data_IF_613666716063
#
_entry.id   IF_613666716063
#
_cell.length_a   1.000
_cell.length_b   1.000
_cell.length_c   1.000
_cell.angle_alpha   90.00
_cell.angle_beta   90.00
_cell.angle_gamma   90.00
#
_symmetry.space_group_name_H-M   'P 1'
#
loop_
_entity.id
_entity.type
_entity.pdbx_description
1 polymer ?
#
# COMPACT_ATOMS: atom_id res chain seq x y z
N UNK A 1 14.77 -0.48 -21.19
CA UNK A 1 13.46 -0.94 -22.59
C UNK A 1 12.62 -1.50 -21.49
N UNK A 2 12.39 -2.30 -20.66
CA UNK A 2 11.46 -2.53 -20.14
C UNK A 2 10.58 -2.36 -18.87
N UNK A 3 10.96 -0.92 -18.42
CA UNK A 3 10.41 0.24 -17.59
C UNK A 3 9.70 0.62 -18.19
N UNK A 4 10.25 1.92 -19.01
CA UNK A 4 9.13 3.00 -19.57
C UNK A 4 8.50 2.42 -20.45
N UNK A 5 8.22 1.29 -20.77
CA UNK A 5 7.18 0.45 -21.55
C UNK A 5 5.70 0.45 -20.62
N UNK A 6 5.52 0.54 -19.20
CA UNK A 6 4.66 0.67 -18.09
C UNK A 6 3.85 1.85 -17.58
N UNK A 7 4.31 2.86 -18.42
CA UNK A 7 3.72 4.32 -17.77
C UNK A 7 3.08 4.82 -19.01
N UNK A 8 3.50 4.37 -19.98
CA UNK A 8 3.03 5.35 -21.78
C UNK A 8 2.00 4.54 -22.85
N UNK A 9 2.39 3.10 -22.85
CA UNK A 9 1.58 2.56 -23.81
C UNK A 9 0.23 1.57 -23.29
N UNK A 10 0.31 1.72 -22.29
CA UNK A 10 -1.11 1.11 -21.85
C UNK A 10 -2.56 1.11 -22.54
N UNK A 11 -2.48 2.64 -22.72
CA UNK A 11 -3.69 3.05 -23.53
C UNK A 11 -4.18 2.35 -25.13
N UNK A 12 -3.44 1.89 -25.20
CA UNK A 12 -4.06 1.24 -26.72
C UNK A 12 -2.80 -0.38 -27.02
N UNK A 13 -2.51 -1.08 -26.28
CA UNK A 13 -2.13 -2.29 -26.48
C UNK A 13 -2.92 -3.22 -25.96
N UNK A 14 -3.88 -3.18 -25.06
CA UNK A 14 -5.31 -3.62 -24.88
C UNK A 14 -6.52 -4.42 -26.33
N UNK A 15 -6.08 -3.44 -27.22
CA UNK A 15 -6.25 -4.52 -28.73
C UNK A 15 -6.86 -6.01 -28.89
N UNK A 16 -5.61 -6.54 -27.98
CA UNK A 16 -4.84 -8.25 -28.24
C UNK A 16 -5.25 -8.70 -27.02
N UNK A 17 -6.17 -8.96 -26.33
CA UNK A 17 -6.29 -9.72 -25.03
C UNK A 17 -5.18 -10.16 -24.33
N UNK A 18 -4.61 -9.83 -23.85
CA UNK A 18 -3.07 -9.87 -22.67
C UNK A 18 -3.78 -11.37 -22.35
N UNK A 19 -2.93 -12.66 -22.55
CA UNK A 19 -3.82 -13.92 -22.28
C UNK A 19 -2.47 -14.20 -21.26
N UNK A 20 -3.06 -14.65 -20.41
CA UNK A 20 -1.86 -15.74 -18.79
C UNK A 20 -1.85 -16.68 -19.86
N UNK A 21 -0.63 -17.39 -19.28
CA UNK A 21 -0.38 -18.65 -19.60
C UNK A 21 -1.52 -20.16 -19.79
N UNK A 22 -2.99 -19.96 -18.88
CA UNK A 22 -3.95 -21.14 -19.34
C UNK A 22 -4.83 -20.44 -20.11
N UNK A 23 -4.43 -18.94 -20.62
CA UNK A 23 -5.88 -18.49 -22.22
C UNK A 23 -6.51 -17.45 -21.27
N UNK A 24 -6.63 -17.18 -19.94
CA UNK A 24 -7.60 -16.54 -19.94
C UNK A 24 -6.62 -14.95 -19.86
N UNK A 25 -8.08 -14.10 -20.03
CA UNK A 25 -7.31 -12.75 -20.30
C UNK A 25 -7.07 -11.64 -19.25
N UNK A 26 -6.12 -11.10 -19.58
CA UNK A 26 -5.68 -10.02 -18.44
C UNK A 26 -6.12 -8.83 -17.94
N UNK A 27 -6.78 -8.58 -17.66
CA UNK A 27 -7.58 -7.21 -17.31
C UNK A 27 -7.55 -5.98 -15.83
N UNK A 28 -5.51 -6.03 -15.78
CA UNK A 28 -5.12 -5.47 -14.65
C UNK A 28 -6.36 -3.61 -14.73
N UNK A 29 -6.50 -3.40 -13.59
CA UNK A 29 -6.30 -1.97 -13.09
C UNK A 29 -4.61 -1.27 -12.61
N UNK A 30 -4.86 -0.08 -14.06
CA UNK A 30 -3.47 0.48 -13.51
C UNK A 30 -3.37 1.75 -13.20
N UNK A 31 -2.66 2.47 -12.62
CA UNK A 31 -2.29 3.66 -11.83
C UNK A 31 -1.28 4.60 -11.78
N UNK A 32 -1.47 5.44 -11.26
CA UNK A 32 0.00 6.76 -11.33
C UNK A 32 0.52 6.29 -10.12
N UNK A 33 1.66 6.48 -9.84
CA UNK A 33 2.24 6.49 -8.33
C UNK A 33 2.17 5.11 -7.67
N UNK A 34 2.55 3.86 -8.13
CA UNK A 34 1.66 2.66 -7.48
C UNK A 34 2.87 2.11 -6.36
N UNK A 35 4.19 2.98 -6.06
CA UNK A 35 4.64 2.46 -5.37
C UNK A 35 3.86 3.08 -3.56
N UNK A 36 2.61 4.01 -3.64
CA UNK A 36 2.15 4.40 -3.10
C UNK A 36 1.02 2.64 -2.25
N UNK A 37 1.30 2.19 -2.76
CA UNK A 37 0.56 0.40 -2.78
C UNK A 37 1.29 -0.67 -1.76
N UNK A 38 2.57 -0.04 -2.09
CA UNK A 38 3.39 -1.29 -1.28
C UNK A 38 3.40 -0.79 0.34
N UNK A 39 3.31 -1.80 0.70
CA UNK A 39 2.94 -2.10 1.96
C UNK A 39 5.06 -1.64 3.01
N UNK A 40 5.42 -0.57 3.10
CA UNK A 40 6.65 0.17 3.61
C UNK A 40 7.69 -0.47 4.96
N UNK A 41 6.57 -1.09 5.81
CA UNK A 41 7.32 -1.95 7.38
C UNK A 41 7.34 -3.52 7.39
N UNK A 42 8.11 -3.85 8.09
CA UNK A 42 8.63 -5.26 8.03
C UNK A 42 7.10 -5.76 8.92
N UNK A 43 6.49 -5.17 9.82
CA UNK A 43 5.62 -5.89 10.56
C UNK A 43 4.28 -6.08 9.98
N UNK A 44 3.67 -5.47 8.79
CA UNK A 44 2.89 -5.51 8.35
C UNK A 44 3.40 -6.38 7.09
N UNK A 45 4.66 -6.08 6.58
CA UNK A 45 5.00 -7.36 5.24
C UNK A 45 5.18 -8.50 5.75
N UNK A 46 5.50 -8.80 7.06
CA UNK A 46 5.28 -10.46 7.35
C UNK A 46 3.90 -10.48 7.76
N UNK A 47 3.03 -9.85 7.90
CA UNK A 47 1.64 -10.81 7.66
C UNK A 47 1.11 -10.48 6.65
N UNK A 48 1.10 -10.60 5.83
CA UNK A 48 0.63 -10.48 4.03
C UNK A 48 0.39 -8.89 4.01
N UNK A 49 0.96 -8.36 4.20
CA UNK A 49 0.67 -6.59 3.96
C UNK A 49 -1.03 -6.22 4.72
N UNK A 50 -0.87 -7.03 5.16
CA UNK A 50 -1.76 -6.31 6.71
C UNK A 50 -1.78 -5.78 7.50
N UNK A 51 -2.48 -4.71 7.77
CA UNK A 51 -2.26 -4.00 8.92
C UNK A 51 -3.42 -2.83 9.23
N UNK A 52 -4.64 -2.58 8.59
CA UNK A 52 -5.48 -1.83 8.44
C UNK A 52 -6.57 -2.13 10.28
N UNK A 53 -6.03 -3.35 10.52
CA UNK A 53 -6.77 -4.13 11.89
C UNK A 53 -5.90 -4.31 13.00
N UNK A 54 -4.73 -4.54 12.55
CA UNK A 54 -3.93 -4.83 13.79
C UNK A 54 -3.60 -3.52 14.89
N UNK A 55 -3.04 -3.96 15.73
CA UNK A 55 -2.89 -3.34 16.87
C UNK A 55 -1.87 -1.85 16.47
N UNK A 56 -2.21 -0.85 17.55
CA UNK A 56 -1.67 0.39 17.30
C UNK A 56 -0.28 0.26 17.05
N UNK A 57 0.69 0.68 16.32
CA UNK A 57 1.97 0.98 16.10
C UNK A 57 2.63 2.08 15.51
N UNK A 58 4.15 2.45 15.26
CA UNK A 58 4.57 3.34 14.60
C UNK A 58 4.30 3.36 13.64
N UNK A 59 4.08 2.62 12.85
CA UNK A 59 4.37 2.52 11.39
C UNK A 59 2.24 2.47 10.67
N UNK A 60 1.98 2.48 11.65
CA UNK A 60 0.58 2.81 11.47
C UNK A 60 -0.12 3.83 10.32
N UNK A 61 0.77 4.97 10.02
CA UNK A 61 0.44 6.12 8.76
C UNK A 61 0.20 5.47 7.72
N UNK A 62 0.69 4.50 7.26
CA UNK A 62 0.35 3.58 5.91
C UNK A 62 -0.94 3.07 5.88
N UNK A 63 -1.00 2.30 6.69
CA UNK A 63 -2.38 1.31 6.99
C UNK A 63 -3.53 2.04 7.35
N UNK A 64 -3.40 2.78 8.97
CA UNK A 64 -4.91 3.17 9.33
C UNK A 64 -4.15 4.08 10.41
N UNK A 65 -4.34 5.30 10.02
CA UNK A 65 -3.69 6.73 11.02
C UNK A 65 -5.09 6.43 12.43
N UNK A 66 -5.98 6.37 12.47
CA UNK A 66 -6.45 6.23 13.17
C UNK A 66 -6.57 5.60 14.67
N UNK A 67 -5.28 4.80 14.62
CA UNK A 67 -4.98 3.99 15.46
C UNK A 67 -3.99 4.37 16.48
N UNK A 68 -3.58 5.17 15.96
CA UNK A 68 -2.28 6.75 16.79
C UNK A 68 -2.76 6.73 18.34
N UNK A 69 -3.98 6.94 18.13
CA UNK A 69 -4.96 7.58 19.44
C UNK A 69 -4.78 6.33 20.67
N UNK A 70 -4.49 5.09 20.38
CA UNK A 70 -4.53 3.87 21.06
C UNK A 70 -3.15 3.19 21.20
N UNK A 71 -2.27 3.72 20.68
CA UNK A 71 -0.64 3.96 21.38
C UNK A 71 -0.79 4.06 22.64
N UNK A 72 -0.24 3.17 23.59
CA UNK A 72 0.11 3.30 24.75
C UNK A 72 1.36 4.16 24.97
N UNK A 73 2.26 4.28 24.24
CA UNK A 73 3.52 5.53 24.39
C UNK A 73 3.14 7.09 23.51
N UNK A 74 3.79 8.01 24.08
CA UNK A 74 3.33 9.07 23.74
C UNK A 74 3.71 9.08 22.49
N UNK A 75 4.97 9.02 21.96
CA UNK A 75 6.14 9.48 21.01
C UNK A 75 6.39 8.45 20.25
N UNK A 76 6.73 8.10 19.03
CA UNK A 76 7.34 6.83 18.18
C UNK A 76 7.69 7.59 17.12
N UNK A 77 9.56 6.98 16.50
CA UNK A 77 9.83 7.02 15.27
C UNK A 77 9.99 5.83 14.50
N UNK A 78 9.71 5.50 13.21
CA UNK A 78 10.54 4.21 12.86
C UNK A 78 11.15 4.76 11.30
N UNK A 79 11.91 3.90 11.05
CA UNK A 79 12.44 3.93 10.00
C UNK A 79 12.57 2.03 9.06
N UNK A 80 11.94 2.22 8.30
CA UNK A 80 12.02 1.03 7.43
C UNK A 80 12.43 1.24 6.03
N UNK A 81 13.31 0.02 5.59
CA UNK A 81 14.44 0.03 3.81
C UNK A 81 13.77 -1.34 3.42
N UNK A 82 13.33 -1.22 2.34
CA UNK A 82 13.20 -2.41 1.37
C UNK A 82 13.68 -2.30 0.12
N UNK A 83 14.79 -3.06 0.22
CA UNK A 83 15.38 -3.15 -1.44
C UNK A 83 14.32 -4.00 -2.21
N UNK A 84 13.99 -3.18 -3.37
CA UNK A 84 12.96 -3.73 -4.10
C UNK A 84 13.46 -3.85 -5.59
N UNK A 85 12.59 -4.93 -5.85
CA UNK A 85 12.91 -5.85 -7.43
C UNK A 85 14.28 -6.38 -7.56
N UNK A 86 14.88 -6.65 -6.63
CA UNK A 86 16.53 -7.27 -5.90
C UNK A 86 17.15 -8.20 -7.34
N UNK A 87 16.16 -8.21 -7.47
CA UNK A 87 16.07 -9.77 -9.06
C UNK A 87 16.32 -9.11 -10.16
N UNK A 88 15.84 -8.68 -10.38
CA UNK A 88 15.57 -7.36 -11.64
C UNK A 88 16.43 -6.32 -11.83
N UNK A 89 16.74 -5.28 -10.65
CA UNK A 89 17.03 -4.42 -10.50
C UNK A 89 18.27 -4.08 -9.25
N UNK A 90 18.96 -3.97 -8.82
CA UNK A 90 19.81 -3.92 -7.44
C UNK A 90 19.87 -2.32 -7.02
N UNK A 91 19.54 -1.95 -7.72
CA UNK A 91 19.48 -0.50 -7.17
C UNK A 91 18.11 0.31 -6.68
N UNK A 92 16.57 -0.61 -6.58
CA UNK A 92 15.65 0.08 -6.64
C UNK A 92 15.12 -0.25 -5.17
N UNK A 93 14.88 0.72 -4.59
CA UNK A 93 14.95 1.01 -3.29
C UNK A 93 13.34 2.07 -2.65
N UNK A 94 12.87 1.66 -1.49
CA UNK A 94 11.98 1.86 -1.05
C UNK A 94 12.14 2.10 0.59
N UNK A 95 12.84 3.74 1.18
CA UNK A 95 12.39 4.18 2.13
C UNK A 95 10.85 4.57 3.08
N UNK A 96 11.26 4.72 4.37
CA UNK A 96 10.01 5.14 4.57
C UNK A 96 10.13 5.16 6.17
N UNK A 97 9.83 6.85 6.54
CA UNK A 97 10.28 7.37 7.67
C UNK A 97 8.72 7.46 8.29
N UNK A 98 8.23 7.37 9.58
CA UNK A 98 7.14 7.54 9.97
C UNK A 98 7.09 7.99 11.67
N UNK A 99 6.32 8.61 11.80
CA UNK A 99 6.75 9.51 13.46
C UNK A 99 5.60 9.68 13.85
N UNK A 100 4.46 9.99 15.03
CA UNK A 100 3.39 9.93 15.79
C UNK A 100 3.59 10.77 17.35
N UNK A 101 3.05 11.67 17.53
CA UNK A 101 2.91 12.12 18.62
C UNK A 101 1.61 12.43 18.90
N UNK A 102 1.54 11.63 20.68
CA UNK A 102 -0.13 12.30 21.13
C UNK A 102 0.01 13.58 21.87
N UNK A 103 -0.74 13.94 21.00
CA UNK A 103 -0.84 15.48 22.16
C UNK A 103 -1.79 15.38 23.35
N UNK A 104 -2.90 14.56 23.64
CA UNK A 104 -3.62 14.20 24.30
C UNK A 104 -4.12 12.64 24.31
N UNK A 105 -4.80 11.97 25.66
CA UNK A 105 -5.21 10.51 25.36
C UNK A 105 -5.98 10.52 24.28
N UNK A 106 -6.65 11.68 23.80
CA UNK A 106 -7.78 11.57 22.83
C UNK A 106 -7.28 11.57 21.59
N UNK A 107 -6.04 13.16 20.74
CA UNK A 107 -5.70 13.41 20.06
C UNK A 107 -4.36 12.96 19.75
N UNK A 108 -3.95 12.67 18.31
CA UNK A 108 -2.60 12.63 17.93
C UNK A 108 -2.59 13.09 17.00
N UNK A 109 -1.08 13.45 16.32
CA UNK A 109 -0.56 13.83 15.15
C UNK A 109 0.58 12.87 14.64
N UNK A 110 0.23 12.29 13.18
CA UNK A 110 1.52 11.89 12.60
C UNK A 110 1.47 12.46 11.42
N UNK A 111 3.38 12.27 11.00
CA UNK A 111 4.01 12.21 9.86
C UNK A 111 4.48 11.06 8.91
N UNK A 112 4.65 10.66 7.93
CA UNK A 112 5.34 9.79 7.22
C UNK A 112 5.92 11.01 6.06
N UNK A 113 7.19 10.01 5.67
CA UNK A 113 7.73 10.34 4.22
C UNK A 113 8.38 9.04 3.58
N UNK A 114 7.68 8.88 2.54
CA UNK A 114 7.87 7.65 1.55
C UNK A 114 8.68 8.05 0.63
N UNK A 115 10.12 7.59 0.18
CA UNK A 115 10.97 7.99 -0.90
C UNK A 115 11.38 6.57 -1.21
N UNK A 116 11.03 6.44 -3.11
CA UNK A 116 11.04 5.33 -3.84
C UNK A 116 11.50 5.92 -4.65
N UNK A 117 13.09 5.04 -4.95
CA UNK A 117 14.29 5.35 -6.18
C UNK A 117 13.99 3.73 -6.89
N UNK A 118 14.13 4.41 -8.11
CA UNK A 118 13.90 2.99 -9.37
C UNK A 118 15.30 3.04 -9.87
N UNK A 119 16.41 3.56 -9.11
CA UNK A 119 17.69 3.22 -9.43
C UNK A 119 18.09 4.10 -11.02
N UNK A 120 19.23 3.57 -11.14
CA UNK A 120 19.97 4.10 -12.48
C UNK A 120 19.15 3.98 -14.04
N UNK A 121 18.87 4.52 -14.68
CA UNK A 121 18.06 4.05 -15.76
C UNK A 121 19.09 4.77 -17.16
N UNK A 122 19.84 4.19 -18.13
CA UNK A 122 20.29 4.44 -19.13
C UNK A 122 19.20 4.92 -19.97
N UNK A 123 18.82 6.04 -20.46
CA UNK A 123 18.02 6.49 -22.16
C UNK A 123 18.45 6.00 -23.26
N UNK A 124 18.44 5.11 -23.98
CA UNK A 124 19.03 4.78 -25.79
C UNK A 124 17.69 6.04 -26.58
N UNK A 125 18.73 6.12 -27.68
CA UNK A 125 17.67 6.66 -28.55
C UNK A 125 17.05 5.70 -29.65
N UNK A 126 16.71 6.48 -30.64
CA UNK A 126 15.63 5.00 -31.21
C UNK A 126 16.56 4.10 -32.38
N UNK A 127 18.14 4.25 -31.91
CA UNK A 127 19.24 3.21 -32.87
C UNK A 127 19.43 2.71 -31.93
N UNK A 128 19.24 2.93 -30.18
CA UNK A 128 19.76 2.28 -29.52
C UNK A 128 21.71 2.78 -28.90
N UNK A 129 21.38 3.98 -29.08
CA UNK A 129 22.96 5.05 -28.83
C UNK A 129 22.28 5.49 -27.52
N UNK A 130 23.36 5.74 -26.32
CA UNK A 130 22.87 6.31 -24.51
C UNK A 130 22.80 7.57 -25.18
N UNK A 131 21.84 8.05 -24.41
CA UNK A 131 21.53 9.16 -23.98
C UNK A 131 21.55 9.56 -22.83
N UNK A 132 22.24 9.19 -22.05
CA UNK A 132 22.31 9.31 -20.36
C UNK A 132 21.87 8.58 -19.55
N UNK A 133 22.26 8.70 -18.34
CA UNK A 133 21.73 7.87 -17.12
C UNK A 133 21.13 9.11 -16.24
N UNK A 134 20.06 8.68 -15.68
CA UNK A 134 18.79 9.14 -15.14
C UNK A 134 18.45 8.67 -14.25
N UNK A 135 18.22 9.10 -12.78
CA UNK A 135 17.51 8.75 -11.40
C UNK A 135 16.03 8.88 -11.14
N UNK A 136 15.03 8.00 -11.59
CA UNK A 136 13.94 8.25 -11.56
C UNK A 136 13.17 8.15 -10.08
N UNK A 137 12.76 8.71 -9.52
CA UNK A 137 11.87 8.70 -8.19
C UNK A 137 10.90 9.26 -7.97
N UNK A 138 10.21 8.45 -7.24
CA UNK A 138 8.69 9.09 -6.16
C UNK A 138 9.05 9.37 -4.91
N UNK A 139 8.17 10.40 -4.53
CA UNK A 139 8.38 10.61 -3.30
C UNK A 139 6.31 11.02 -2.43
N UNK A 140 6.51 10.68 -1.51
CA UNK A 140 5.02 11.43 -0.34
C UNK A 140 5.48 11.59 0.77
N UNK A 141 4.58 12.60 0.70
CA UNK A 141 4.45 13.51 2.24
C UNK A 141 3.41 13.12 3.05
N UNK A 142 2.99 12.89 4.29
CA UNK A 142 1.97 12.63 4.58
C UNK A 142 1.92 13.25 6.39
N UNK A 143 0.94 13.92 6.63
CA UNK A 143 0.23 14.81 7.90
C UNK A 143 -0.69 14.30 8.10
N UNK A 144 -0.66 13.47 9.24
CA UNK A 144 -1.65 12.89 10.18
C UNK A 144 -2.82 13.29 10.96
N UNK A 145 -3.93 13.72 10.88
CA UNK A 145 -4.71 14.28 12.56
C UNK A 145 -5.60 12.83 12.70
N UNK A 146 -5.33 12.35 14.10
CA UNK A 146 -6.14 11.39 14.26
C UNK A 146 -7.16 12.09 15.95
N UNK A 147 -8.44 11.32 15.52
CA UNK A 147 -8.87 11.45 17.12
C UNK A 147 -9.93 10.22 17.59
N UNK A 148 -10.11 10.14 19.01
CA UNK A 148 -10.77 9.09 19.75
C UNK A 148 -12.22 9.94 19.86
N UNK A 149 -13.09 9.27 19.31
CA UNK A 149 -14.49 9.57 19.25
C UNK A 149 -15.54 9.37 20.67
N UNK A 150 -15.13 8.04 20.76
CA UNK A 150 -15.53 7.00 22.53
C UNK A 150 -14.69 6.24 22.76
N UNK A 151 -14.64 6.12 23.80
CA UNK A 151 -13.54 5.06 24.41
C UNK A 151 -12.65 3.71 23.30
N UNK A 152 -13.68 3.18 22.22
CA UNK A 152 -13.28 2.14 21.26
C UNK A 152 -13.25 2.43 19.88
N UNK A 153 -13.44 3.93 19.74
CA UNK A 153 -13.61 3.89 18.33
C UNK A 153 -12.95 5.21 17.87
N UNK A 154 -12.08 5.53 16.94
CA UNK A 154 -11.86 6.39 16.54
C UNK A 154 -11.32 6.97 14.73
N UNK A 155 -11.15 8.28 14.50
CA UNK A 155 -11.22 8.41 13.28
C UNK A 155 -9.94 9.28 12.73
N UNK A 156 -9.64 9.29 11.80
CA UNK A 156 -8.21 10.30 11.49
C UNK A 156 -8.42 10.76 9.64
N UNK A 157 -8.22 11.28 9.50
CA UNK A 157 -7.56 12.45 8.15
C UNK A 157 -6.22 12.22 7.73
N UNK A 158 -5.45 11.99 7.10
CA UNK A 158 -4.55 12.58 6.42
C UNK A 158 -4.05 13.29 4.95
N UNK A 159 -3.82 14.27 4.93
CA UNK A 159 -3.45 14.96 3.50
C UNK A 159 -2.55 14.20 3.61
N UNK A 160 -1.80 14.14 2.13
CA UNK A 160 -0.73 13.79 1.33
C UNK A 160 -0.18 14.48 -0.01
N UNK A 161 0.97 14.65 0.13
CA UNK A 161 1.78 15.75 -0.95
C UNK A 161 2.66 14.52 -1.77
N UNK A 162 2.38 13.99 -3.38
CA UNK A 162 2.94 13.49 -3.97
C UNK A 162 3.63 14.17 -5.40
N UNK A 163 4.99 13.68 -4.79
CA UNK A 163 6.20 13.74 -6.49
C UNK A 163 6.44 12.69 -7.27
N UNK A 164 6.21 12.68 -8.45
CA UNK A 164 6.59 11.12 -9.50
C UNK A 164 7.58 12.20 -10.27
N UNK A 165 8.75 11.51 -10.61
CA UNK A 165 9.81 11.66 -11.47
C UNK A 165 9.98 10.82 -12.09
N UNK A 166 8.90 10.31 -13.08
CA UNK A 166 9.66 8.51 -13.86
C UNK A 166 10.38 9.08 -15.06
N UNK A 167 10.08 10.18 -16.04
CA UNK A 167 10.59 10.68 -16.71
C UNK A 167 11.73 11.40 -16.82
N UNK A 168 11.89 11.89 -15.80
CA UNK A 168 13.48 13.18 -15.62
C UNK A 168 13.22 13.85 -16.86
N UNK A 169 12.26 14.58 -16.99
CA UNK A 169 12.24 15.12 -18.09
C UNK A 169 12.60 15.11 -19.63
N UNK A 170 12.96 13.81 -19.73
CA UNK A 170 12.61 13.26 -20.92
C UNK A 170 11.31 13.93 -22.37
N UNK A 171 11.78 13.36 -23.30
CA UNK A 171 10.84 14.04 -24.59
C UNK A 171 10.03 12.39 -24.82
N UNK A 172 9.26 12.22 -24.45
CA UNK A 172 8.12 11.16 -25.04
C UNK A 172 6.89 11.83 -26.14
N UNK A 173 6.73 11.00 -27.01
CA UNK A 173 5.78 10.95 -28.12
C UNK A 173 5.87 12.33 -28.50
N UNK A 174 7.23 13.11 -28.45
CA UNK A 174 7.46 14.81 -29.25
C UNK A 174 7.03 15.94 -28.54
N UNK A 175 6.54 14.69 -26.97
CA UNK A 175 5.76 16.27 -25.60
C UNK A 175 7.43 16.13 -24.94
N UNK A 176 7.78 17.13 -24.22
CA UNK A 176 8.21 16.99 -23.22
C UNK A 176 7.33 16.73 -22.01
N UNK A 177 8.33 15.90 -21.11
CA UNK A 177 7.44 15.47 -19.73
C UNK A 177 8.50 16.18 -18.70
N UNK A 178 7.27 16.40 -17.32
CA UNK A 178 7.70 17.04 -16.16
C UNK A 178 7.53 16.01 -14.83
N UNK A 179 8.06 16.04 -14.03
CA UNK A 179 7.56 15.95 -12.57
C UNK A 179 6.03 16.03 -12.43
N UNK A 180 5.15 14.85 -12.20
CA UNK A 180 3.70 15.01 -12.08
C UNK A 180 3.74 15.49 -10.09
N UNK A 181 3.07 16.14 -9.91
CA UNK A 181 2.22 16.32 -8.77
C UNK A 181 1.19 16.05 -7.93
N UNK A 182 0.44 15.76 -7.49
CA UNK A 182 -0.76 15.18 -7.18
C UNK A 182 -0.71 15.87 -5.39
N UNK A 183 -2.22 15.62 -5.11
CA UNK A 183 -2.71 16.45 -3.52
C UNK A 183 -4.11 14.97 -3.96
N UNK A 184 -3.37 14.32 -1.95
CA UNK A 184 -4.25 13.55 -1.89
C UNK A 184 -4.64 13.69 0.02
N UNK A 185 -5.95 12.83 0.16
CA UNK A 185 -6.33 12.51 1.36
C UNK A 185 -6.85 11.28 1.75
N UNK A 186 -6.09 10.43 2.97
CA UNK A 186 -6.89 9.57 3.57
C UNK A 186 -7.90 9.82 4.42
N UNK A 187 -8.77 8.73 4.88
CA UNK A 187 -9.64 8.59 5.48
C UNK A 187 -9.81 7.35 6.48
N UNK A 188 -9.70 7.64 7.41
CA UNK A 188 -9.35 5.99 8.41
C UNK A 188 -10.56 5.87 9.63
N UNK A 189 -10.93 4.85 9.93
CA UNK A 189 -11.44 4.76 11.50
C UNK A 189 -11.16 3.30 11.80
N UNK A 190 -11.29 3.41 13.22
CA UNK A 190 -10.00 1.75 13.96
C UNK A 190 -10.91 1.84 15.26
N UNK A 191 -11.86 0.67 15.32
CA UNK A 191 -12.24 0.09 16.86
C UNK A 191 -11.19 -1.15 17.27
N UNK A 192 -11.79 -0.56 19.35
CA UNK A 192 -10.58 -1.65 19.41
C UNK A 192 -11.79 -2.05 20.61
N UNK A 193 -11.58 -2.90 20.79
CA UNK A 193 -12.66 -3.60 22.44
C UNK A 193 -12.14 -4.81 23.21
N UNK A 194 -11.55 -4.99 24.11
CA UNK A 194 -11.39 -5.82 25.24
C UNK A 194 -12.67 -6.75 25.39
N UNK A 195 -12.38 -7.79 25.71
CA UNK A 195 -12.82 -8.94 26.63
C UNK A 195 -12.35 -9.39 27.30
N UNK A 196 -12.86 -9.58 28.96
CA UNK A 196 -12.52 -10.96 29.68
C UNK A 196 -13.45 -12.43 29.25
N UNK A 197 -12.32 -13.19 29.17
CA UNK A 197 -12.68 -14.71 28.36
C UNK A 197 -12.02 -15.71 29.86
N UNK A 198 -14.19 -15.83 30.60
CA UNK A 198 -14.25 -16.28 31.67
C UNK A 198 -13.61 -16.02 32.78
N UNK A 199 -13.58 -16.61 33.61
CA UNK A 199 -12.93 -17.19 35.29
C UNK A 199 -11.59 -17.35 34.93
N UNK A 200 -11.20 -17.37 33.82
CA UNK A 200 -9.43 -17.61 33.43
C UNK A 200 -9.00 -15.87 33.29
N UNK A 201 -7.51 -15.60 34.10
CA UNK A 201 -6.53 -14.14 33.36
C UNK A 201 -6.58 -14.26 32.54
N UNK A 202 -7.77 -14.64 30.96
CA UNK A 202 -7.38 -14.18 29.66
C UNK A 202 -7.80 -13.70 29.32
N UNK A 203 -7.33 -12.70 28.50
CA UNK A 203 -8.36 -11.51 27.98
C UNK A 203 -8.28 -11.55 26.01
N UNK A 204 -9.19 -11.12 25.66
CA UNK A 204 -8.97 -11.35 24.37
C UNK A 204 -9.49 -9.63 23.96
N UNK A 205 -9.06 -8.96 22.95
CA UNK A 205 -9.35 -8.00 21.94
C UNK A 205 -9.80 -8.29 20.37
N UNK A 206 -10.48 -7.71 20.21
CA UNK A 206 -11.67 -7.22 19.16
C UNK A 206 -11.19 -6.08 18.12
N UNK A 207 -10.18 -6.13 17.14
CA UNK A 207 -10.21 -4.64 16.42
C UNK A 207 -10.68 -5.04 14.76
N UNK A 208 -11.57 -3.87 14.71
CA UNK A 208 -11.91 -3.72 13.06
C UNK A 208 -11.41 -2.16 12.58
N UNK A 209 -10.91 -2.57 11.34
CA UNK A 209 -10.30 -0.86 10.37
C UNK A 209 -10.77 -1.09 9.66
N UNK A 210 -10.96 0.55 9.10
CA UNK A 210 -11.49 0.90 7.57
C UNK A 210 -10.11 2.09 7.30
N UNK A 211 -9.77 2.16 6.10
CA UNK A 211 -9.49 3.25 5.72
C UNK A 211 -9.69 3.02 3.87
N UNK A 212 -9.72 4.12 3.88
CA UNK A 212 -9.85 4.89 2.19
C UNK A 212 -8.75 5.57 2.11
N UNK A 213 -7.41 5.40 1.41
CA UNK A 213 -6.48 6.27 1.19
C UNK A 213 -6.62 6.47 -0.38
N UNK A 214 -5.64 7.50 -0.63
CA UNK A 214 -4.97 8.42 -2.01
C UNK A 214 -6.09 9.32 -2.40
N UNK A 215 -7.36 9.21 -1.92
CA UNK A 215 -8.36 9.63 -2.31
C UNK A 215 -8.04 11.46 -2.80
N UNK A 216 -7.62 11.50 -4.21
CA UNK A 216 -6.67 12.66 -5.10
C UNK A 216 -7.19 13.15 -6.21
N UNK A 217 -6.48 14.20 -6.66
CA UNK A 217 -6.73 14.39 -8.04
C UNK A 217 -5.83 13.79 -8.92
N UNK A 218 -6.48 13.62 -10.25
CA UNK A 218 -5.53 12.37 -11.39
C UNK A 218 -3.82 13.41 -11.18
N UNK A 219 -3.26 12.59 -11.94
CA UNK A 219 -1.57 13.13 -11.75
C UNK A 219 -1.41 13.15 -13.25
N UNK A 220 -0.81 14.02 -14.04
CA UNK A 220 -0.40 14.31 -15.08
C UNK A 220 1.54 14.28 -15.44
N UNK A 221 2.01 13.97 -16.64
CA UNK A 221 3.51 13.91 -16.53
C UNK A 221 3.98 14.83 -18.33
N UNK A 222 3.15 14.87 -18.57
CA UNK A 222 3.07 15.82 -20.05
C UNK A 222 2.73 17.46 -19.70
N UNK A 223 3.00 18.27 -20.57
CA UNK A 223 2.29 20.09 -19.97
C UNK A 223 0.91 19.70 -21.15
N UNK A 224 0.84 18.51 -22.25
CA UNK A 224 -0.53 18.76 -22.49
C UNK A 224 -1.81 18.10 -21.51
N UNK A 225 -2.85 18.44 -21.48
CA UNK A 225 -3.78 17.78 -20.78
C UNK A 225 -4.68 16.95 -21.05
N UNK A 226 -4.09 15.96 -22.08
CA UNK A 226 -4.42 14.93 -23.16
C UNK A 226 -4.91 13.38 -21.83
N UNK A 227 -3.75 13.52 -21.19
CA UNK A 227 -3.47 11.89 -20.83
C UNK A 227 -3.55 12.75 -18.47
N UNK A 228 -4.43 12.11 -18.45
CA UNK A 228 -3.97 12.44 -16.48
C UNK A 228 -4.39 10.64 -15.82
N UNK A 229 -3.91 10.47 -15.01
CA UNK A 229 -4.46 9.14 -14.56
C UNK A 229 -4.56 9.03 -13.28
N UNK A 230 -5.10 8.07 -12.51
CA UNK A 230 -5.73 8.38 -11.60
C UNK A 230 -4.52 7.96 -10.48
N UNK A 231 -4.97 8.32 -9.41
CA UNK A 231 -3.81 7.45 -8.11
C UNK A 231 -4.76 6.52 -7.44
N UNK A 232 -3.80 5.85 -6.53
CA UNK A 232 -4.38 4.41 -6.71
C UNK A 232 -4.81 4.26 -5.56
N UNK A 233 -6.47 5.30 -5.59
CA UNK A 233 -7.41 5.06 -4.48
C UNK A 233 -7.83 3.71 -3.48
N UNK A 234 -7.42 3.46 -2.76
CA UNK A 234 -7.82 1.92 -1.81
C UNK A 234 -8.68 2.09 -0.84
N UNK A 235 -9.49 1.10 -1.35
CA UNK A 235 -10.07 1.15 -0.08
C UNK A 235 -9.87 -0.87 0.72
N UNK A 236 -9.43 0.31 2.18
CA UNK A 236 -9.20 -1.64 3.00
C UNK A 236 -9.93 -1.83 4.13
N UNK A 237 -10.20 -3.04 4.75
CA UNK A 237 -11.08 -3.10 5.65
C UNK A 237 -10.87 -4.43 6.37
N UNK A 238 -10.34 -4.72 7.57
CA UNK A 238 -9.92 -5.85 8.16
C UNK A 238 -10.45 -5.94 9.41
N UNK A 239 -10.65 -6.86 10.12
CA UNK A 239 -10.62 -7.39 11.16
C UNK A 239 -9.71 -8.45 11.78
N UNK A 240 -9.56 -8.34 13.13
CA UNK A 240 -8.23 -8.90 14.15
C UNK A 240 -8.61 -9.38 15.41
N UNK A 241 -8.32 -10.81 15.49
CA UNK A 241 -8.76 -10.89 17.12
C UNK A 241 -7.33 -11.51 17.87
N UNK A 242 -7.12 -10.71 18.93
CA UNK A 242 -6.47 -11.21 19.49
C UNK A 242 -6.35 -12.05 20.85
N UNK A 243 -5.76 -13.36 21.39
CA UNK A 243 -6.13 -13.91 23.07
C UNK A 243 -4.85 -13.41 23.56
N UNK A 244 -4.67 -12.66 24.79
CA UNK A 244 -3.69 -13.24 25.45
C UNK A 244 -3.90 -14.50 26.65
N UNK A 245 -3.05 -15.66 26.72
CA UNK A 245 -3.97 -16.80 27.02
C UNK A 245 -2.75 -16.80 28.63
N UNK A 246 -1.74 -15.61 28.78
CA UNK A 246 -1.52 -15.19 30.29
C UNK A 246 -0.66 -13.71 29.80
N UNK A 247 0.06 -13.02 30.93
CA UNK A 247 0.82 -11.85 30.70
C UNK A 247 1.95 -11.92 29.68
N UNK A 248 2.07 -13.40 29.32
CA UNK A 248 3.21 -13.71 28.76
C UNK A 248 3.44 -14.11 27.10
N UNK A 249 2.07 -14.76 26.86
CA UNK A 249 2.31 -14.87 25.94
C UNK A 249 0.82 -14.15 25.08
N UNK A 250 1.05 -13.99 24.26
CA UNK A 250 -0.22 -13.69 23.07
C UNK A 250 -0.49 -13.51 21.74
N UNK A 251 -1.56 -14.44 21.12
CA UNK A 251 -1.63 -14.50 19.59
C UNK A 251 -2.74 -13.75 19.13
N UNK A 252 -2.04 -13.40 17.90
CA UNK A 252 -2.99 -12.22 17.18
C UNK A 252 -4.04 -12.90 15.66
N UNK A 253 -4.45 -13.12 15.61
CA UNK A 253 -5.33 -13.13 13.99
C UNK A 253 -5.81 -12.05 13.15
N UNK A 254 -5.87 -11.90 12.26
CA UNK A 254 -6.35 -11.46 11.23
C UNK A 254 -6.55 -11.54 10.02
N UNK A 255 -7.77 -10.58 9.55
CA UNK A 255 -7.97 -10.38 7.64
C UNK A 255 -8.10 -9.20 7.69
N UNK A 256 -7.70 -9.09 6.38
CA UNK A 256 -7.94 -7.68 5.50
C UNK A 256 -7.96 -8.07 4.42
N UNK A 257 -9.34 -7.29 3.72
CA UNK A 257 -9.72 -7.13 2.22
C UNK A 257 -9.50 -5.53 2.00
N UNK A 258 -8.75 -5.38 -0.14
CA UNK A 258 -8.54 -4.18 -0.36
C UNK A 258 -9.06 -4.38 -1.76
N UNK A 259 -9.53 -3.39 -1.90
CA UNK A 259 -9.93 -3.10 -3.22
C UNK A 259 -9.68 -1.48 -3.75
N UNK A 260 -9.15 -1.49 -5.04
CA UNK A 260 -9.03 -0.50 -5.91
C UNK A 260 -10.15 0.22 -6.35
N UNK A 261 -10.23 2.00 -5.89
CA UNK A 261 -11.56 2.07 -6.31
C UNK A 261 -11.14 3.26 -7.55
N UNK A 262 -10.47 2.72 -8.42
CA UNK A 262 -10.78 3.28 -10.10
C UNK A 262 -11.04 2.75 -10.77
N UNK A 263 -11.50 3.41 -12.01
CA UNK A 263 -12.18 2.52 -12.78
C UNK A 263 -11.63 1.48 -13.59
N UNK A 264 -12.34 0.17 -13.55
CA UNK A 264 -11.71 -0.88 -14.43
C UNK A 264 -11.13 -0.50 -15.72
N UNK A 265 -10.35 -0.84 -17.08
CA UNK A 265 -10.60 -1.21 -18.40
C UNK A 265 -11.03 -1.60 -18.42
N UNK A 266 -12.55 -1.27 -19.69
CA UNK A 266 -13.09 -1.70 -20.47
C UNK A 266 -13.00 -2.22 -21.10
N UNK A 267 -13.99 -3.25 -22.20
CA UNK A 267 -13.48 -3.97 -23.67
C UNK A 267 -13.92 -3.59 -24.49
N UNK A 268 -13.08 -2.79 -25.30
CA UNK A 268 -13.59 -2.42 -26.81
C UNK A 268 -14.47 -3.30 -27.91
N UNK A 269 -14.80 -2.63 -28.89
CA UNK A 269 -14.88 -3.06 -29.78
C UNK A 269 -13.94 -2.87 -31.16
N UNK A 270 -14.00 -4.62 -31.34
CA UNK A 270 -12.79 -5.06 -32.30
C UNK A 270 -13.38 -5.04 -33.96
N UNK A 271 -13.11 -4.78 -34.62
CA UNK A 271 -13.45 -4.89 -36.09
C UNK A 271 -13.01 -6.09 -36.29
N UNK A 272 -13.58 -7.72 -36.45
CA UNK A 272 -13.00 -8.90 -36.89
C UNK A 272 -12.17 -9.50 -38.02
N UNK A 273 -12.04 -8.16 -38.87
CA UNK A 273 -11.74 -8.43 -40.46
C UNK A 273 -9.89 -7.54 -39.64
N UNK A 274 -10.26 -6.74 -39.53
CA UNK A 274 -8.57 -5.31 -39.22
C UNK A 274 -8.29 -5.58 -37.86
N UNK A 275 -8.38 -6.87 -37.11
CA UNK A 275 -8.14 -6.88 -35.67
C UNK A 275 -7.82 -5.20 -34.87
N UNK A 276 -8.87 -4.46 -35.42
CA UNK A 276 -8.55 -3.04 -34.85
C UNK A 276 -9.96 -2.41 -34.13
N UNK A 277 -9.57 -1.58 -33.14
CA UNK A 277 -10.58 -0.55 -32.04
C UNK A 277 -11.98 -0.19 -33.32
N UNK A 278 -12.51 -0.25 -33.10
CA UNK A 278 -13.37 0.81 -33.69
C UNK A 278 -14.00 1.97 -32.92
N UNK A 279 -13.89 2.92 -33.57
CA UNK A 279 -14.26 4.49 -32.68
C UNK A 279 -15.51 5.20 -33.46
N UNK A 280 -16.15 5.67 -32.73
CA UNK A 280 -17.63 6.64 -33.06
C UNK A 280 -17.23 7.59 -33.98
N UNK A 281 -18.18 8.87 -34.69
CA UNK A 281 -18.06 9.98 -35.44
C UNK A 281 -17.22 10.95 -34.45
N UNK A 282 -17.25 10.75 -33.44
CA UNK A 282 -16.49 11.54 -32.46
C UNK A 282 -15.00 11.54 -32.13
N UNK A 283 -14.52 10.37 -32.99
CA UNK A 283 -13.51 9.32 -32.57
C UNK A 283 -13.25 8.89 -31.07
N UNK A 284 -14.14 8.39 -30.37
CA UNK A 284 -14.20 8.22 -29.36
C UNK A 284 -14.05 6.31 -29.45
N UNK A 285 -13.23 5.73 -28.83
CA UNK A 285 -13.24 4.37 -28.84
C UNK A 285 -14.46 3.57 -28.47
N UNK A 286 -14.95 2.59 -29.28
CA UNK A 286 -16.33 1.69 -28.88
C UNK A 286 -16.18 0.94 -27.34
N UNK A 287 -17.41 1.07 -26.61
CA UNK A 287 -16.94 0.44 -25.33
C UNK A 287 -18.03 -0.50 -25.82
N UNK A 288 -17.10 -2.14 -26.12
CA UNK A 288 -18.47 -3.43 -26.18
C UNK A 288 -18.91 -3.63 -24.23
N UNK A 289 -17.97 -3.93 -23.82
CA UNK A 289 -18.26 -4.19 -22.16
C UNK A 289 -17.75 -3.50 -21.28
N UNK A 290 -18.05 -3.12 -20.16
CA UNK A 290 -17.93 -2.01 -18.69
C UNK A 290 -18.17 -0.88 -19.03
N UNK A 291 -17.44 0.02 -18.86
CA UNK A 291 -17.97 1.57 -18.42
C UNK A 291 -17.23 2.09 -18.64
N UNK A 292 -17.00 3.83 -19.13
CA UNK A 292 -16.05 4.81 -19.79
C UNK A 292 -15.20 5.29 -18.37
N UNK A 293 -13.82 4.50 -18.17
CA UNK A 293 -13.08 5.01 -17.85
C UNK A 293 -12.40 6.67 -17.48
N UNK A 294 -12.39 7.46 -18.38
CA UNK A 294 -12.49 8.66 -18.35
C UNK A 294 -13.77 9.33 -17.55
N UNK A 295 -13.27 9.75 -16.44
CA UNK A 295 -14.75 10.26 -15.48
C UNK A 295 -13.64 10.60 -13.98
N UNK A 296 -14.11 11.91 -13.52
CA UNK A 296 -13.81 12.45 -12.43
C UNK A 296 -13.70 11.62 -11.11
N UNK A 297 -13.02 11.89 -10.30
CA UNK A 297 -12.32 11.12 -9.38
C UNK A 297 -13.47 10.36 -8.95
N UNK A 298 -14.45 11.26 -8.08
CA UNK A 298 -15.69 10.69 -7.09
C UNK A 298 -16.45 10.05 -7.99
N UNK A 299 -16.60 10.29 -9.64
CA UNK A 299 -17.52 8.83 -9.91
C UNK A 299 -16.72 7.51 -10.34
N UNK A 300 -15.38 7.86 -10.45
CA UNK A 300 -14.20 6.62 -10.39
C UNK A 300 -14.75 5.63 -8.90
N UNK A 301 -14.53 6.37 -7.85
CA UNK A 301 -14.67 5.75 -6.88
C UNK A 301 -16.29 4.96 -7.06
N UNK A 302 -17.34 5.66 -7.48
CA UNK A 302 -18.17 4.97 -7.15
C UNK A 302 -18.84 3.62 -8.45
N UNK A 303 -18.32 4.26 -9.30
CA UNK A 303 -18.13 3.71 -10.12
C UNK A 303 -17.27 2.33 -10.09
N UNK A 304 -16.10 1.99 -9.91
CA UNK A 304 -15.44 0.76 -9.83
C UNK A 304 -15.87 -0.34 -8.73
N UNK A 305 -17.20 -0.22 -8.38
CA UNK A 305 -17.93 -1.07 -7.74
C UNK A 305 -18.56 -2.33 -8.79
N UNK A 306 -19.02 -1.80 -10.37
CA UNK A 306 -19.49 -1.93 -11.08
C UNK A 306 -19.39 -1.82 -12.63
N UNK A 307 -17.91 -1.61 -12.37
CA UNK A 307 -17.74 -1.37 -13.84
C UNK A 307 -16.42 -2.49 -14.72
N UNK A 308 -16.50 -3.25 -13.95
CA UNK A 308 -15.81 -4.17 -14.88
C UNK A 308 -16.54 -5.36 -15.92
N UNK A 309 -16.20 -5.44 -17.37
CA UNK A 309 -16.39 -6.03 -18.51
C UNK A 309 -17.36 -7.32 -18.28
N UNK A 310 -15.90 -8.07 -17.56
CA UNK A 310 -17.30 -9.67 -17.11
C UNK A 310 -17.66 -9.84 -15.92
N UNK A 311 -18.47 -8.15 -15.22
CA UNK A 311 -19.53 -8.07 -14.42
C UNK A 311 -19.32 -8.19 -12.63
N UNK A 312 -19.90 -8.94 -12.00
CA UNK A 312 -20.19 -9.31 -10.52
C UNK A 312 -19.12 -10.13 -10.04
N UNK A 313 -18.64 -11.30 -10.99
CA UNK A 313 -17.59 -12.29 -10.95
C UNK A 313 -16.21 -11.42 -11.41
N UNK A 314 -16.11 -10.68 -12.16
CA UNK A 314 -14.75 -9.88 -12.25
C UNK A 314 -14.38 -8.83 -11.18
N UNK A 315 -15.66 -8.07 -10.80
CA UNK A 315 -15.61 -7.12 -9.47
C UNK A 315 -14.94 -8.25 -8.34
N UNK A 316 -15.64 -9.16 -7.99
CA UNK A 316 -15.15 -10.08 -6.84
C UNK A 316 -13.34 -10.41 -7.12
N UNK A 317 -13.37 -10.68 -8.14
CA UNK A 317 -11.96 -11.11 -8.53
C UNK A 317 -10.68 -9.55 -8.34
N UNK A 318 -11.04 -8.63 -8.34
CA UNK A 318 -10.60 -7.45 -7.69
C UNK A 318 -9.82 -7.40 -6.55
N UNK A 319 -11.12 -8.14 -5.33
CA UNK A 319 -10.62 -7.66 -4.36
C UNK A 319 -9.34 -8.87 -3.57
N UNK A 320 -8.40 -8.01 -3.29
CA UNK A 320 -7.51 -8.68 -2.84
C UNK A 320 -7.63 -8.83 -1.84
N UNK A 321 -6.88 -10.35 -0.93
CA UNK A 321 -7.02 -10.96 0.44
C UNK A 321 -5.63 -10.96 1.22
N UNK A 322 -5.98 -10.82 2.62
CA UNK A 322 -4.51 -10.56 3.44
C UNK A 322 -5.00 -11.63 4.58
N UNK A 323 -4.24 -12.33 4.92
CA UNK A 323 -4.52 -13.36 6.55
C UNK A 323 -3.27 -13.08 6.63
N UNK A 324 -2.85 -12.61 8.10
CA UNK A 324 -2.08 -12.46 8.78
C UNK A 324 -2.04 -13.15 10.55
N UNK A 325 -0.74 -13.88 11.12
CA UNK A 325 -0.62 -14.56 11.95
C UNK A 325 0.79 -13.31 12.77
N UNK A 326 0.30 -13.14 14.28
CA UNK A 326 1.11 -12.62 15.16
C UNK A 326 1.22 -13.31 16.35
N UNK A 327 2.48 -13.85 16.86
CA UNK A 327 2.95 -14.52 17.95
C UNK A 327 3.84 -13.72 18.63
N UNK A 328 3.25 -13.09 20.10
CA UNK A 328 4.42 -12.39 20.95
C UNK A 328 4.58 -13.44 22.25
N UNK A 329 5.85 -13.33 22.79
CA UNK A 329 6.16 -13.61 24.01
C UNK A 329 6.65 -12.51 25.02
N UNK A 330 6.58 -11.79 25.72
CA UNK A 330 6.19 -10.36 26.70
C UNK A 330 6.41 -9.49 26.01
N UNK A 331 6.15 -9.22 24.94
CA UNK A 331 5.88 -8.11 24.29
C UNK A 331 7.16 -7.77 23.46
N UNK A 332 8.45 -8.81 23.91
CA UNK A 332 9.52 -8.60 23.52
C UNK A 332 9.68 -9.07 22.46
N UNK A 333 9.55 -10.28 21.99
CA UNK A 333 9.74 -11.25 20.95
C UNK A 333 8.52 -11.42 20.39
N UNK A 334 8.78 -10.98 18.92
CA UNK A 334 7.26 -11.61 17.94
C UNK A 334 7.92 -12.33 17.17
N UNK A 335 6.93 -13.14 16.57
CA UNK A 335 7.27 -14.14 15.26
C UNK A 335 5.83 -14.32 14.32
N UNK A 336 5.96 -13.57 12.88
CA UNK A 336 4.77 -13.67 12.37
C UNK A 336 4.56 -14.25 10.95
N UNK A 337 3.78 -14.67 10.14
CA UNK A 337 3.32 -15.23 9.05
C UNK A 337 2.41 -14.98 8.64
N UNK A 338 2.17 -14.21 7.30
CA UNK A 338 1.34 -14.16 6.43
C UNK A 338 0.79 -14.71 4.96
N UNK A 339 -0.41 -14.16 4.36
CA UNK A 339 -0.81 -14.89 2.72
C UNK A 339 -1.09 -13.56 2.68
N UNK A 340 -1.19 -13.51 1.10
CA UNK A 340 -1.56 -12.08 0.09
C UNK A 340 -2.13 -12.76 -1.23
N UNK A 341 -3.01 -12.75 -1.34
CA UNK A 341 -4.24 -13.31 -2.44
C UNK A 341 -3.70 -12.11 -3.53
N UNK A 342 -3.54 -12.12 -4.67
CA UNK A 342 -4.39 -10.92 -6.00
C UNK A 342 -4.84 -11.94 -6.38
N UNK A 343 -6.17 -12.09 -7.71
CA UNK A 343 -6.14 -12.93 -8.92
C UNK A 343 -5.78 -12.73 -10.03
N UNK A 344 -5.18 -14.32 -10.63
CA UNK A 344 -4.37 -14.17 -11.35
C UNK A 344 -4.40 -13.49 -12.81
N UNK A 345 -6.03 -12.93 -12.99
CA UNK A 345 -6.54 -12.02 -14.39
C UNK A 345 -6.14 -10.45 -13.55
N UNK A 346 -6.11 -10.24 -12.32
CA UNK A 346 -5.66 -8.63 -11.75
C UNK A 346 -4.25 -8.30 -11.62
N UNK A 347 -3.51 -9.34 -11.39
CA UNK A 347 -1.87 -8.79 -11.23
C UNK A 347 -1.51 -9.87 -10.57
N UNK A 348 -1.99 -11.32 -10.21
CA UNK A 348 -1.07 -12.08 -10.12
C UNK A 348 -0.31 -12.00 -8.65
N UNK A 349 -0.58 -11.57 -8.11
CA UNK A 349 0.27 -11.17 -6.70
C UNK A 349 0.35 -11.97 -5.36
N UNK A 350 0.69 -13.28 -5.47
CA UNK A 350 0.63 -14.17 -4.28
C UNK A 350 1.95 -15.05 -4.19
N UNK A 351 1.77 -14.06 -2.50
CA UNK A 351 3.07 -14.43 -1.73
C UNK A 351 2.81 -14.92 -0.21
N UNK A 352 3.52 -15.84 0.40
CA UNK A 352 3.82 -16.17 1.30
C UNK A 352 4.97 -15.38 2.00
N UNK A 353 4.55 -14.59 3.40
CA UNK A 353 5.68 -13.75 4.36
C UNK A 353 5.76 -14.27 5.51
N UNK A 354 6.74 -14.21 6.23
CA UNK A 354 7.48 -14.45 8.06
C UNK A 354 8.28 -13.20 7.94
N UNK A 355 8.10 -13.35 9.50
CA UNK A 355 9.24 -12.33 9.98
C UNK A 355 9.31 -12.25 11.43
N UNK A 356 9.89 -11.79 11.76
CA UNK A 356 10.39 -11.69 13.29
C UNK A 356 10.88 -10.08 14.14
N UNK A 357 10.84 -10.09 15.02
CA UNK A 357 10.64 -8.82 15.45
C UNK A 357 11.25 -8.68 17.27
N UNK A 358 12.08 -7.89 17.70
CA UNK A 358 12.87 -7.77 19.07
C UNK A 358 12.15 -6.58 19.65
N UNK A 359 11.40 -6.32 20.64
CA UNK A 359 11.31 -5.12 21.08
C UNK A 359 11.76 -4.83 22.35
N UNK A 360 12.54 -4.03 22.82
CA UNK A 360 13.79 -3.95 24.11
C UNK A 360 13.82 -2.36 24.30
N UNK A 361 12.75 -2.42 25.44
CA UNK A 361 12.64 -0.51 26.18
C UNK A 361 11.73 0.43 25.34
N UNK A 362 12.75 1.11 24.61
CA UNK A 362 12.48 2.06 23.60
C UNK A 362 12.91 1.39 21.82
N UNK A 363 13.81 0.89 22.05
CA UNK A 363 13.73 -0.07 20.58
C UNK A 363 13.23 -1.19 20.14
N UNK A 364 12.75 -1.20 18.92
CA UNK A 364 12.00 -1.81 18.25
C UNK A 364 12.62 -2.76 16.76
N UNK A 365 13.43 -4.03 16.68
CA UNK A 365 14.07 -4.38 15.27
C UNK A 365 12.55 -5.23 14.74
N UNK A 366 12.23 -5.07 13.58
CA UNK A 366 11.57 -5.89 12.62
C UNK A 366 11.84 -6.05 11.76
N UNK A 367 11.73 -7.35 11.34
CA UNK A 367 12.44 -7.89 9.60
C UNK A 367 11.40 -8.71 8.67
N UNK A 368 10.87 -8.61 7.89
CA UNK A 368 9.59 -9.64 7.16
C UNK A 368 10.92 -10.08 5.69
N UNK A 369 10.39 -11.02 5.57
CA UNK A 369 11.34 -11.89 4.18
C UNK A 369 9.59 -12.59 3.78
N UNK A 370 9.71 -11.78 2.12
CA UNK A 370 8.66 -12.70 0.98
C UNK A 370 8.71 -13.70 0.21
N UNK A 371 7.95 -14.49 0.06
CA UNK A 371 7.99 -15.62 -0.94
C UNK A 371 7.11 -15.61 -1.86
N UNK A 372 6.85 -15.71 -2.91
CA UNK A 372 5.78 -15.62 -3.86
C UNK A 372 5.89 -17.43 -4.58
N UNK A 373 4.62 -17.36 -4.91
CA UNK A 373 3.89 -18.93 -5.15
C UNK A 373 4.49 -19.14 -6.51
N UNK A 374 4.45 -17.62 -7.23
CA UNK A 374 4.95 -18.21 -8.67
C UNK A 374 6.39 -18.01 -8.70
N UNK A 375 7.11 -19.01 -9.17
CA UNK A 375 8.54 -18.70 -10.21
C UNK A 375 8.79 -17.97 -10.86
N UNK A 376 9.85 -16.86 -10.25
CA UNK A 376 10.69 -15.98 -11.24
C UNK A 376 9.71 -14.77 -11.33
N UNK A 377 8.43 -14.61 -10.21
CA UNK A 377 7.76 -12.96 -10.07
C UNK A 377 9.02 -12.00 -9.31
N UNK A 378 8.45 -10.74 -9.74
CA UNK A 378 9.46 -10.36 -9.74
C UNK A 378 9.55 -9.55 -7.66
N UNK A 379 8.51 -9.92 -7.34
CA UNK A 379 8.78 -9.76 -6.00
C UNK A 379 9.83 -10.74 -4.66
N UNK A 380 10.16 -11.69 -5.61
CA UNK A 380 10.86 -12.93 -5.07
C UNK A 380 11.74 -12.51 -4.15
N UNK A 381 11.95 -12.70 -2.94
CA UNK A 381 13.14 -12.61 -2.08
C UNK A 381 13.02 -11.50 -1.60
N UNK A 382 11.79 -10.87 -1.39
CA UNK A 382 12.04 -9.20 -1.28
C UNK A 382 12.40 -9.20 0.33
N UNK A 383 13.26 -8.86 1.08
CA UNK A 383 13.37 -8.50 2.16
C UNK A 383 13.09 -6.86 3.18
N UNK A 384 12.54 -7.20 4.04
CA UNK A 384 12.03 -5.77 4.71
C UNK A 384 13.04 -5.45 6.03
N UNK A 385 13.39 -4.27 6.46
CA UNK A 385 13.68 -4.02 7.56
C UNK A 385 13.19 -2.67 8.27
N UNK A 386 12.47 -3.06 9.63
CA UNK A 386 12.38 -1.69 10.26
C UNK A 386 12.78 -1.64 11.37
N UNK A 387 13.65 -0.62 12.37
CA UNK A 387 14.18 0.39 13.23
C UNK A 387 13.24 1.10 14.19
N UNK A 388 12.52 0.86 15.05
CA UNK A 388 11.87 1.60 15.51
C UNK A 388 12.12 2.12 17.12
N UNK A 389 11.88 3.59 17.21
CA UNK A 389 11.61 4.39 18.88
C UNK A 389 10.57 4.81 18.81
N UNK A 390 10.07 4.06 20.48
CA UNK A 390 8.71 4.48 21.06
C UNK A 390 8.91 4.58 22.44
N UNK A 391 8.48 5.99 22.73
CA UNK A 391 9.18 6.30 23.73
C UNK A 391 7.38 7.07 24.96
N UNK A 392 7.88 6.21 26.23
CA UNK A 392 6.37 6.61 27.08
C UNK A 392 6.35 7.79 27.89
N UNK A 393 7.25 8.56 27.90
CA UNK A 393 7.66 9.81 28.03
C UNK A 393 8.35 10.96 26.84
N UNK A 394 8.33 12.54 27.33
CA UNK A 394 9.89 12.81 26.56
C UNK A 394 10.42 13.55 28.45
N UNK A 395 10.14 12.83 29.30
CA UNK A 395 11.32 13.82 30.96
C UNK A 395 12.49 12.41 30.81
N UNK A 396 13.76 13.06 30.69
CA UNK A 396 14.33 12.25 30.65
C UNK A 396 14.55 11.43 32.04
N UNK A 397 13.92 11.34 33.34
CA UNK A 397 13.67 10.56 34.23
C UNK A 397 13.34 9.46 33.91
N UNK A 398 11.91 9.51 33.04
CA UNK A 398 11.12 8.37 32.81
C UNK A 398 11.86 7.11 32.21
N UNK A 399 12.65 7.79 30.98
CA UNK A 399 13.62 7.19 29.92
C UNK A 399 13.93 6.04 30.45
N UNK A 400 15.02 6.55 32.06
CA UNK A 400 15.91 5.96 32.53
C UNK A 400 15.22 4.85 33.60
N UNK A 401 14.15 4.81 33.47
CA UNK A 401 13.39 4.74 34.99
C UNK A 401 12.70 2.73 33.78
N UNK A 402 12.18 3.40 32.66
CA UNK A 402 11.50 2.23 32.13
C UNK A 402 12.89 1.23 32.04
N UNK A 403 14.05 0.97 31.64
CA UNK A 403 15.00 0.11 31.42
C UNK A 403 15.20 -0.95 32.21
N UNK A 404 15.02 -0.03 33.79
CA UNK A 404 14.66 -0.98 35.24
C UNK A 404 12.96 -2.14 35.59
N UNK A 405 12.53 -1.18 34.70
CA UNK A 405 11.20 -2.11 35.21
C UNK A 405 11.17 -3.40 34.64
N UNK A 406 12.05 -3.34 33.03
CA UNK A 406 11.77 -4.91 32.20
C UNK A 406 12.53 -5.82 32.88
N UNK A 407 13.22 -5.77 34.00
CA UNK A 407 14.33 -6.60 34.67
C UNK A 407 14.45 -7.07 35.85
N UNK A 408 12.70 -7.31 36.64
CA UNK A 408 12.18 -8.03 37.32
C UNK A 408 11.24 -8.74 37.13
#
# INVERSE_FOLDING_TARGET
MLLAALGCTAAYSQAIGDHNYLGQELNTITTAVPFLQVAPDSRSGAMGDMGVATSADVNSQHHNPSKYVFNKNIFGVSISYSPWLRKLVNDINLLYLSAYWKITDYDALSFSLRYFSLGDIQFTDMYGQPMGTQKPNEFAIDLGYSRKLIDQLSIAITPRFIYSNLTAGQIVDNEPTNAGLAGAADVSMFYEQDFALGKSNMNSTLRAGFNISNIGNKISYSSGTLHRDFLPTNLKLGVSYAIDFNEHHTLMAGVEINKLLVPTPPEYLVNDSTGRIEYDAANNPIIKYGKNPDVSVAQGIFQSFNDAPGGAAEEFREVNWSVGLEYSYRNLLFVRAGYFFEHPTKGNRQFITVGAGIHYSIFGLDMAYLFTVDQHHPLENTLRFTLTFDFASFKKDDIRNQGKVQMN
#
